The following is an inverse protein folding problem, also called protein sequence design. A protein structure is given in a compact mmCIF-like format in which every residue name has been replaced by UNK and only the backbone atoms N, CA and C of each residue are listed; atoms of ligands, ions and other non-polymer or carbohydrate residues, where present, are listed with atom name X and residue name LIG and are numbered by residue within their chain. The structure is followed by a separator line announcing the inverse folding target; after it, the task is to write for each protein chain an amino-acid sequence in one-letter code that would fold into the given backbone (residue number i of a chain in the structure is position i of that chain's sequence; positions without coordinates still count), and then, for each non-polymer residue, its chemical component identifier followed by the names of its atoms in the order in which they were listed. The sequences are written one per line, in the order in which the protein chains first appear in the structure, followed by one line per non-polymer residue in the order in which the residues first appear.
data_IF_770506247914
#
_entry.id   IF_770506247914
#
_cell.length_a   1.000
_cell.length_b   1.000
_cell.length_c   1.000
_cell.angle_alpha   90.00
_cell.angle_beta   90.00
_cell.angle_gamma   90.00
#
_symmetry.space_group_name_H-M   'P 1'
#
loop_
_entity.id
_entity.type
_entity.pdbx_description
1 polymer ?
#
# COMPACT_ATOMS: atom_id res chain seq x y z
N UNK A 1 -9.51 74.44 27.17
CA UNK A 1 -8.67 73.69 27.31
C UNK A 1 -8.71 72.33 27.47
N UNK A 2 -8.59 71.29 25.83
CA UNK A 2 -8.72 69.99 26.40
C UNK A 2 -8.09 68.95 27.44
N UNK A 3 -8.52 68.31 28.17
CA UNK A 3 -7.82 67.16 28.88
C UNK A 3 -6.95 66.35 27.88
N UNK A 4 -5.82 66.31 27.50
CA UNK A 4 -5.37 64.79 27.31
C UNK A 4 -5.77 63.72 28.21
N UNK A 5 -6.82 63.33 27.79
CA UNK A 5 -6.76 61.56 28.73
C UNK A 5 -5.59 60.75 28.61
N UNK A 6 -4.51 60.30 29.43
CA UNK A 6 -3.57 59.72 29.22
C UNK A 6 -4.16 58.46 29.20
N UNK A 7 -3.68 57.50 28.92
CA UNK A 7 -3.91 56.20 28.50
C UNK A 7 -3.53 55.52 30.45
N UNK A 8 -4.18 54.86 30.86
CA UNK A 8 -3.66 54.05 31.83
C UNK A 8 -2.89 52.91 31.82
N UNK A 9 -1.59 52.65 32.85
CA UNK A 9 -1.01 51.78 32.40
C UNK A 9 -1.36 50.31 32.26
N UNK A 10 -2.73 50.36 32.73
CA UNK A 10 -3.68 48.94 32.05
C UNK A 10 -4.04 49.21 31.06
N UNK A 11 -4.57 50.12 30.21
CA UNK A 11 -4.63 50.83 29.25
C UNK A 11 -3.73 50.76 27.93
N UNK A 12 -2.27 50.54 29.02
CA UNK A 12 -0.89 50.30 27.65
C UNK A 12 -1.01 48.78 27.53
N UNK A 13 -1.11 48.18 28.14
CA UNK A 13 -0.98 46.71 28.53
C UNK A 13 -1.98 46.24 27.67
N UNK A 14 -3.22 46.08 27.87
CA UNK A 14 -4.37 45.72 27.23
C UNK A 14 -3.94 45.53 25.26
N UNK A 15 -3.48 47.28 25.19
CA UNK A 15 -3.14 47.31 23.77
C UNK A 15 -2.01 46.77 23.30
N UNK A 16 -0.74 46.61 24.09
CA UNK A 16 0.08 46.08 24.00
C UNK A 16 -0.27 44.40 23.86
N UNK A 17 -0.92 44.19 24.51
CA UNK A 17 -1.40 42.19 24.79
C UNK A 17 -1.98 42.07 23.22
N UNK A 18 -2.94 42.93 22.95
CA UNK A 18 -3.58 43.26 21.37
C UNK A 18 -2.95 42.95 20.16
N UNK A 19 -2.03 44.18 20.55
CA UNK A 19 -0.79 44.27 19.39
C UNK A 19 -0.24 43.04 19.50
N UNK A 20 0.55 42.33 20.62
CA UNK A 20 1.37 41.25 20.51
C UNK A 20 0.10 40.04 19.63
N UNK A 21 -1.14 39.48 20.38
CA UNK A 21 -1.68 38.65 19.84
C UNK A 21 -2.44 38.77 18.03
N UNK A 22 -2.43 39.74 17.53
CA UNK A 22 -2.68 40.35 16.22
C UNK A 22 -1.63 39.84 15.19
N UNK A 23 -0.33 40.60 15.92
CA UNK A 23 0.65 39.90 15.48
C UNK A 23 1.50 38.61 15.43
N UNK A 24 1.17 37.97 16.52
CA UNK A 24 0.94 35.89 16.19
C UNK A 24 0.25 35.61 15.39
N UNK A 25 -1.20 36.15 14.99
CA UNK A 25 -2.29 35.89 14.61
C UNK A 25 -1.35 36.16 12.93
N UNK A 26 -1.34 37.01 12.36
CA UNK A 26 -0.47 37.62 11.20
C UNK A 26 0.30 36.35 10.85
N UNK A 27 1.65 36.17 11.98
CA UNK A 27 2.74 35.14 11.71
C UNK A 27 2.17 34.01 11.63
N UNK A 28 1.22 33.77 12.36
CA UNK A 28 0.64 31.82 12.16
C UNK A 28 -0.23 31.98 10.75
N UNK A 29 -0.48 32.84 10.25
CA UNK A 29 -1.55 33.06 9.34
C UNK A 29 -0.70 33.35 7.50
N UNK A 30 0.37 33.30 8.05
CA UNK A 30 1.38 33.69 6.76
C UNK A 30 2.14 32.22 5.66
N UNK A 31 1.56 32.56 4.91
CA UNK A 31 1.77 31.44 3.82
C UNK A 31 3.73 30.71 4.21
N UNK A 32 3.63 29.86 4.43
CA UNK A 32 5.05 28.76 4.95
C UNK A 32 4.95 27.65 3.78
N UNK A 33 6.14 27.48 3.02
CA UNK A 33 6.46 26.43 2.47
C UNK A 33 6.72 25.17 3.11
N UNK A 34 5.58 24.30 3.37
CA UNK A 34 5.77 22.90 3.86
C UNK A 34 5.76 21.71 3.05
N UNK A 35 7.35 21.00 2.86
CA UNK A 35 7.39 19.73 2.18
C UNK A 35 6.25 18.95 2.45
N UNK A 36 6.20 18.18 1.43
CA UNK A 36 4.40 17.29 1.72
C UNK A 36 4.86 16.65 1.64
N UNK A 37 5.24 15.46 3.26
CA UNK A 37 5.99 14.13 3.53
C UNK A 37 5.29 12.83 3.44
N UNK A 38 3.63 13.15 3.70
CA UNK A 38 2.47 12.11 3.66
C UNK A 38 1.71 12.21 2.75
N UNK A 39 1.41 10.72 2.21
CA UNK A 39 0.32 10.97 1.41
C UNK A 39 -1.01 10.35 1.76
N UNK A 40 -1.96 10.01 1.12
CA UNK A 40 -3.30 10.05 1.51
C UNK A 40 -3.57 8.53 1.90
N UNK A 41 -3.99 7.94 2.99
CA UNK A 41 -4.20 6.61 3.03
C UNK A 41 -4.79 5.81 2.18
N UNK A 42 -4.76 4.73 1.80
CA UNK A 42 -5.77 3.87 1.28
C UNK A 42 -6.98 3.45 1.24
N UNK A 43 -8.05 4.23 0.53
CA UNK A 43 -9.27 3.74 0.51
C UNK A 43 -9.64 2.74 0.14
N UNK A 44 -10.73 1.89 0.24
CA UNK A 44 -11.29 0.60 -0.73
C UNK A 44 -12.64 0.84 -0.64
N UNK A 45 -13.59 0.37 -1.10
CA UNK A 45 -14.92 0.11 -0.78
C UNK A 45 -15.51 -0.65 0.02
N UNK A 46 -16.12 -0.87 1.33
CA UNK A 46 -15.92 -1.39 2.09
C UNK A 46 -16.71 -3.15 1.76
N UNK A 47 -18.10 -2.63 1.52
CA UNK A 47 -18.87 -3.51 1.00
C UNK A 47 -18.52 -4.28 -0.48
N UNK A 48 -17.48 -4.10 -1.56
CA UNK A 48 -16.41 -4.62 -2.35
C UNK A 48 -15.67 -5.55 -1.58
N UNK A 49 -14.81 -4.92 -0.69
CA UNK A 49 -13.78 -5.59 0.15
C UNK A 49 -14.59 -6.87 1.04
N UNK A 50 -15.91 -6.62 1.37
CA UNK A 50 -16.86 -7.64 2.39
C UNK A 50 -16.93 -8.60 1.57
N UNK A 51 -17.57 -8.41 0.45
CA UNK A 51 -18.31 -8.87 -0.76
C UNK A 51 -17.04 -10.32 -0.96
N UNK A 52 -15.96 -9.99 -1.34
CA UNK A 52 -14.36 -10.22 -1.93
C UNK A 52 -14.28 -11.31 -0.58
N UNK A 53 -14.15 -11.15 0.51
CA UNK A 53 -13.67 -11.54 1.74
C UNK A 53 -14.74 -13.15 1.96
N UNK A 54 -16.12 -12.75 2.04
CA UNK A 54 -17.07 -13.80 2.00
C UNK A 54 -16.79 -14.90 0.43
N UNK A 55 -16.63 -14.08 -0.83
CA UNK A 55 -16.29 -15.30 -1.48
C UNK A 55 -15.04 -16.20 -1.69
N UNK A 56 -13.91 -15.41 -0.99
CA UNK A 56 -12.96 -16.01 -0.57
C UNK A 56 -12.82 -17.56 0.18
N UNK A 57 -13.67 -16.68 1.49
CA UNK A 57 -13.64 -18.02 2.27
C UNK A 57 -14.52 -19.11 1.97
N UNK A 58 -15.79 -18.88 1.11
CA UNK A 58 -16.37 -19.88 -0.01
C UNK A 58 -15.71 -20.76 -0.63
N UNK A 59 -14.60 -20.21 -1.37
CA UNK A 59 -13.56 -20.57 -2.25
C UNK A 59 -12.67 -21.61 -1.53
N UNK A 60 -12.41 -21.24 -0.79
CA UNK A 60 -11.19 -21.90 0.17
C UNK A 60 -11.34 -23.18 0.93
N UNK A 61 -12.99 -23.30 1.13
CA UNK A 61 -13.53 -24.73 1.98
C UNK A 61 -13.55 -25.72 0.98
N UNK A 62 -13.88 -25.06 -0.51
CA UNK A 62 -13.68 -26.34 -1.44
C UNK A 62 -12.39 -26.86 -2.14
N UNK A 63 -11.12 -25.95 -1.77
CA UNK A 63 -10.09 -26.54 -2.01
C UNK A 63 -9.43 -27.63 -1.27
N UNK A 64 -8.77 -28.77 -1.44
CA UNK A 64 -8.09 -29.52 -0.88
C UNK A 64 -8.96 -30.90 -0.60
N UNK A 65 -9.63 -31.34 -1.97
CA UNK A 65 -10.48 -31.96 -1.58
C UNK A 65 -10.02 -33.30 -2.48
N UNK A 66 -9.24 -32.83 -3.40
CA UNK A 66 -8.75 -34.08 -4.03
C UNK A 66 -6.88 -34.37 -3.99
N UNK A 67 -6.54 -35.53 -4.55
CA UNK A 67 -4.95 -35.28 -4.65
C UNK A 67 -4.13 -34.37 -5.35
N UNK A 68 -4.86 -33.34 -6.35
CA UNK A 68 -4.07 -32.77 -7.52
C UNK A 68 -4.47 -31.57 -6.47
N UNK A 69 -5.36 -31.05 -5.45
CA UNK A 69 -5.12 -30.05 -4.90
C UNK A 69 -3.99 -30.22 -3.59
N UNK A 70 -3.97 -31.86 -3.15
CA UNK A 70 -2.83 -31.16 -2.23
C UNK A 70 -1.79 -31.38 -2.83
N UNK A 71 -1.23 -31.76 -3.64
CA UNK A 71 0.01 -32.01 -4.95
C UNK A 71 0.45 -30.63 -4.90
N UNK A 72 -0.63 -29.63 -5.67
CA UNK A 72 -0.34 -28.61 -5.87
C UNK A 72 0.17 -27.52 -4.48
N UNK A 73 -1.06 -27.84 -3.33
CA UNK A 73 -0.36 -27.54 -1.90
C UNK A 73 0.81 -27.54 -1.78
N UNK A 74 1.15 -28.59 -1.87
CA UNK A 74 2.97 -29.52 -1.47
C UNK A 74 3.81 -28.46 -2.30
N UNK A 75 3.63 -28.71 -3.41
CA UNK A 75 4.72 -27.53 -4.75
C UNK A 75 4.74 -26.22 -3.34
N UNK A 76 3.27 -25.35 -3.38
CA UNK A 76 3.32 -24.17 -2.81
C UNK A 76 4.83 -23.98 -1.71
N UNK A 77 4.17 -25.20 -0.68
CA UNK A 77 5.34 -25.32 0.08
C UNK A 77 6.57 -25.45 0.18
N UNK A 78 6.63 -27.06 -0.64
CA UNK A 78 8.46 -26.80 -0.84
C UNK A 78 9.10 -25.47 -1.50
N UNK A 79 7.82 -24.89 -2.29
CA UNK A 79 8.49 -23.10 -2.62
C UNK A 79 8.92 -22.50 -1.35
N UNK A 80 7.92 -22.65 -0.26
CA UNK A 80 8.00 -21.69 0.98
C UNK A 80 9.50 -22.64 1.44
N UNK A 81 9.81 -23.27 1.89
CA UNK A 81 11.30 -24.11 2.43
C UNK A 81 12.11 -23.70 1.76
N UNK A 82 12.11 -23.44 0.49
CA UNK A 82 12.98 -23.43 -0.68
C UNK A 82 13.87 -21.47 -0.44
N UNK A 83 12.85 -21.33 -0.30
CA UNK A 83 13.12 -19.73 -0.23
C UNK A 83 14.45 -19.17 0.94
N UNK A 84 14.30 -20.03 2.11
CA UNK A 84 15.55 -19.83 2.75
C UNK A 84 16.37 -20.31 2.91
N UNK A 85 16.73 -21.46 1.46
CA UNK A 85 17.86 -22.27 1.38
C UNK A 85 19.34 -21.71 0.68
N UNK A 86 18.40 -20.18 0.02
CA UNK A 86 20.04 -19.21 0.03
C UNK A 86 20.18 -19.19 -1.65
N UNK A 87 21.03 -19.06 -2.58
CA UNK A 87 21.51 -18.82 -3.71
C UNK A 87 21.87 -20.08 -4.28
N UNK A 88 20.52 -20.95 -5.08
CA UNK A 88 21.02 -21.78 -5.88
C UNK A 88 21.71 -21.88 -7.13
N UNK A 89 22.21 -23.41 -8.03
CA UNK A 89 22.67 -23.32 -9.23
C UNK A 89 21.23 -22.69 -9.85
N UNK A 90 21.63 -22.15 -11.02
CA UNK A 90 20.95 -21.61 -12.24
C UNK A 90 19.85 -22.27 -12.61
N UNK A 91 20.78 -23.77 -13.08
CA UNK A 91 19.37 -24.69 -13.58
C UNK A 91 18.42 -25.27 -13.07
N UNK A 92 19.34 -25.77 -11.36
CA UNK A 92 17.94 -25.98 -10.61
C UNK A 92 16.61 -25.31 -10.30
N UNK A 93 17.12 -23.69 -10.47
CA UNK A 93 16.14 -22.81 -10.33
C UNK A 93 15.50 -22.66 -11.04
N UNK A 94 15.69 -22.74 -12.21
CA UNK A 94 14.87 -23.18 -14.05
C UNK A 94 14.00 -24.42 -13.91
N UNK A 95 14.79 -25.72 -13.82
CA UNK A 95 13.68 -26.82 -13.45
C UNK A 95 12.66 -26.34 -13.04
N UNK A 96 13.00 -26.19 -11.33
CA UNK A 96 11.88 -25.65 -10.16
C UNK A 96 11.30 -24.95 -10.87
N UNK A 97 11.45 -23.98 -11.56
CA UNK A 97 10.62 -22.63 -12.24
C UNK A 97 9.57 -23.76 -13.60
N UNK A 98 10.10 -24.42 -13.98
CA UNK A 98 9.19 -25.39 -14.92
C UNK A 98 8.31 -26.01 -14.59
N UNK A 99 8.69 -27.23 -13.57
CA UNK A 99 8.11 -27.83 -12.90
C UNK A 99 6.87 -27.37 -12.25
N UNK A 100 6.82 -26.27 -11.31
CA UNK A 100 5.67 -25.14 -11.01
C UNK A 100 4.42 -24.70 -12.04
N UNK A 101 5.09 -24.28 -13.19
CA UNK A 101 4.41 -24.08 -14.63
C UNK A 101 3.41 -24.85 -14.83
N UNK A 102 4.46 -26.34 -15.19
CA UNK A 102 3.36 -27.33 -15.74
C UNK A 102 2.47 -27.69 -14.65
N UNK A 103 3.26 -27.86 -13.25
CA UNK A 103 1.98 -28.26 -12.10
C UNK A 103 0.60 -27.06 -12.66
N UNK A 104 0.69 -26.68 -12.73
CA UNK A 104 -0.35 -25.10 -12.95
C UNK A 104 -1.13 -25.42 -14.08
N UNK A 105 -0.39 -25.64 -14.82
CA UNK A 105 -1.02 -26.09 -16.73
C UNK A 105 -2.27 -27.38 -16.49
N UNK A 106 -1.40 -28.47 -15.89
CA UNK A 106 -2.23 -29.37 -15.36
C UNK A 106 -3.09 -29.87 -14.87
N UNK A 107 -3.06 -28.85 -13.32
CA UNK A 107 -4.00 -28.91 -12.79
C UNK A 107 -5.30 -27.64 -12.91
N UNK A 108 -5.09 -26.95 -14.18
CA UNK A 108 -6.28 -26.35 -14.69
C UNK A 108 -6.61 -27.25 -15.77
N UNK A 109 -5.99 -27.83 -16.71
CA UNK A 109 -6.76 -29.29 -17.18
C UNK A 109 -7.36 -30.19 -16.84
N UNK A 110 -6.95 -30.21 -16.39
CA UNK A 110 -7.74 -30.91 -14.51
C UNK A 110 -9.40 -30.78 -13.90
N UNK A 111 -8.92 -29.59 -13.67
CA UNK A 111 -9.65 -29.14 -12.62
C UNK A 111 -10.74 -27.79 -12.54
N UNK A 112 -10.04 -27.68 -13.86
CA UNK A 112 -10.52 -25.98 -14.54
C UNK A 112 -9.94 -24.82 -13.58
N UNK A 113 -10.29 -23.31 -13.62
CA UNK A 113 -9.90 -22.09 -13.79
C UNK A 113 -10.76 -21.79 -12.18
N UNK A 114 -11.99 -22.48 -12.28
CA UNK A 114 -12.34 -22.42 -10.85
C UNK A 114 -11.47 -23.06 -9.32
N UNK A 115 -11.39 -24.42 -9.52
CA UNK A 115 -10.20 -24.95 -8.57
C UNK A 115 -9.43 -23.92 -8.69
N UNK A 116 -8.51 -23.21 -9.82
CA UNK A 116 -7.05 -22.34 -9.75
C UNK A 116 -7.69 -21.65 -8.59
N UNK A 117 -8.45 -20.70 -8.51
CA UNK A 117 -9.06 -19.37 -7.78
C UNK A 117 -9.34 -19.91 -6.34
N UNK A 118 -10.04 -21.63 -5.96
CA UNK A 118 -10.30 -22.51 -4.66
C UNK A 118 -9.06 -22.46 -4.08
N UNK A 119 -7.65 -22.75 -5.05
CA UNK A 119 -6.29 -23.26 -4.42
C UNK A 119 -5.81 -22.27 -3.86
N UNK A 120 -5.67 -20.79 -4.64
CA UNK A 120 -5.24 -18.93 -4.16
C UNK A 120 -6.00 -18.71 -2.88
N UNK A 121 -7.57 -18.94 -3.14
CA UNK A 121 -8.46 -18.60 -1.68
C UNK A 121 -7.68 -19.41 -0.59
N UNK A 122 -7.65 -20.62 -0.58
CA UNK A 122 -7.13 -21.84 0.53
C UNK A 122 -5.81 -21.28 0.79
N UNK A 123 -4.75 -21.15 0.12
CA UNK A 123 -2.99 -20.70 0.55
C UNK A 123 -3.66 -19.01 1.20
N UNK A 124 -3.95 -17.95 0.94
CA UNK A 124 -4.59 -16.99 1.79
C UNK A 124 -5.11 -17.04 2.79
N UNK A 125 -5.90 -18.50 3.04
CA UNK A 125 -6.35 -18.60 4.06
C UNK A 125 -5.22 -19.03 5.41
N UNK A 126 -4.29 -20.34 4.83
CA UNK A 126 -3.12 -20.95 5.25
C UNK A 126 -2.21 -19.84 6.13
N UNK A 127 -2.25 -18.66 4.86
CA UNK A 127 -1.25 -17.81 5.73
C UNK A 127 -1.82 -16.68 6.95
N UNK A 128 -3.36 -16.46 6.64
CA UNK A 128 -3.87 -15.66 7.70
C UNK A 128 -4.02 -16.61 8.78
N UNK A 129 -3.96 -18.05 9.06
CA UNK A 129 -3.77 -19.00 9.86
C UNK A 129 -2.30 -19.17 10.49
N UNK A 130 -1.55 -19.06 9.83
CA UNK A 130 -0.03 -18.80 9.78
C UNK A 130 0.45 -17.73 10.89
N UNK A 131 -0.03 -16.90 10.40
CA UNK A 131 0.35 -15.48 10.82
C UNK A 131 -0.41 -15.44 12.32
N UNK A 132 -1.38 -15.47 12.60
CA UNK A 132 -2.25 -15.71 13.79
C UNK A 132 -2.03 -17.40 14.87
N UNK A 133 -0.84 -17.55 14.38
CA UNK A 133 -0.79 -18.52 15.60
C UNK A 133 -1.77 -19.87 15.39
N UNK A 134 -2.46 -19.94 14.69
CA UNK A 134 -3.32 -21.45 14.28
C UNK A 134 -3.10 -22.23 13.48
N UNK A 135 -1.45 -22.74 12.46
CA UNK A 135 -0.68 -23.65 12.65
C UNK A 135 0.18 -24.16 13.33
N UNK A 136 0.53 -25.36 13.17
CA UNK A 136 1.74 -25.60 13.80
C UNK A 136 3.30 -25.19 13.09
N UNK A 137 4.19 -25.09 14.24
CA UNK A 137 5.29 -23.81 13.83
C UNK A 137 5.79 -24.20 12.23
N UNK A 138 6.04 -25.81 12.32
CA UNK A 138 6.77 -26.73 11.29
C UNK A 138 5.62 -25.43 10.05
N UNK A 139 4.19 -26.09 10.11
CA UNK A 139 3.28 -26.19 8.97
C UNK A 139 3.32 -24.42 8.63
N UNK A 140 3.74 -23.82 9.76
CA UNK A 140 3.21 -22.23 9.48
C UNK A 140 4.49 -21.58 8.46
N UNK A 141 5.83 -22.45 8.88
CA UNK A 141 6.98 -22.11 8.59
C UNK A 141 6.95 -22.40 7.07
N UNK A 142 6.71 -23.63 6.91
CA UNK A 142 6.37 -23.88 4.82
C UNK A 142 5.61 -23.23 4.36
N UNK A 143 4.24 -22.98 4.88
CA UNK A 143 3.35 -21.87 4.38
C UNK A 143 3.75 -20.97 4.53
N UNK A 144 4.67 -19.72 5.04
CA UNK A 144 4.54 -18.85 5.21
C UNK A 144 5.90 -18.49 4.03
N UNK A 145 6.90 -19.65 4.18
CA UNK A 145 8.61 -19.07 3.57
C UNK A 145 8.99 -17.53 4.10
N UNK A 146 9.49 -16.98 3.30
CA UNK A 146 10.23 -15.28 3.57
C UNK A 146 8.76 -14.41 3.46
N UNK A 147 7.27 -15.08 3.21
CA UNK A 147 6.10 -13.94 3.35
C UNK A 147 6.20 -12.49 4.29
N UNK A 148 6.70 -13.32 5.62
CA UNK A 148 6.69 -12.22 6.96
C UNK A 148 7.68 -10.98 6.23
N UNK A 149 9.39 -11.05 5.65
CA UNK A 149 10.23 -10.54 5.27
C UNK A 149 9.56 -9.52 4.06
N UNK A 150 8.76 -10.14 3.42
CA UNK A 150 8.30 -9.50 2.45
C UNK A 150 6.93 -8.58 3.07
N UNK A 151 6.23 -8.98 3.98
CA UNK A 151 5.52 -7.83 4.23
C UNK A 151 6.23 -7.27 4.95
N UNK A 152 7.54 -7.32 5.91
CA UNK A 152 8.03 -5.75 6.30
C UNK A 152 8.22 -5.37 5.56
N UNK A 153 9.53 -5.09 4.38
CA UNK A 153 9.73 -4.45 3.30
C UNK A 153 8.52 -3.48 2.30
N UNK A 154 7.38 -4.44 2.41
CA UNK A 154 6.22 -3.47 2.37
C UNK A 154 5.63 -2.68 2.95
N UNK A 155 6.19 -2.50 4.01
CA UNK A 155 5.68 -1.61 5.26
C UNK A 155 4.20 -2.36 5.35
N UNK A 156 3.74 -3.65 5.32
CA UNK A 156 2.68 -4.41 5.98
C UNK A 156 3.11 -4.94 7.28
N UNK A 157 3.96 -5.27 8.35
CA UNK A 157 4.53 -5.20 9.08
C UNK A 157 5.09 -4.69 9.77
N UNK A 158 5.65 -4.65 11.37
CA UNK A 158 7.17 -4.33 11.71
C UNK A 158 7.94 -5.57 12.38
N UNK A 159 8.52 -5.83 13.19
CA UNK A 159 9.07 -6.95 14.09
C UNK A 159 7.84 -7.41 14.87
N UNK A 160 7.26 -6.46 15.58
CA UNK A 160 5.94 -6.58 16.40
C UNK A 160 4.36 -6.76 15.94
N UNK A 161 4.33 -6.03 15.02
CA UNK A 161 3.06 -5.59 14.57
C UNK A 161 2.63 -6.10 12.93
N UNK A 162 1.58 -6.50 13.48
CA UNK A 162 0.73 -6.82 11.45
C UNK A 162 0.29 -5.39 11.60
N UNK A 163 0.69 -4.71 10.31
CA UNK A 163 -0.20 -3.19 10.23
C UNK A 163 -1.19 -3.27 9.07
N UNK A 164 -0.98 -4.52 7.97
CA UNK A 164 -1.52 -4.36 7.35
C UNK A 164 -3.18 -4.51 7.23
N UNK A 165 -4.28 -4.33 6.84
CA UNK A 165 -5.67 -4.70 7.10
C UNK A 165 -5.62 -6.22 7.00
N UNK A 166 -6.51 -7.38 7.17
CA UNK A 166 -6.44 -8.87 6.54
C UNK A 166 -6.62 -8.98 4.99
N UNK A 167 -7.62 -8.13 4.94
CA UNK A 167 -7.98 -8.07 3.20
C UNK A 167 -6.86 -7.90 2.36
N UNK A 168 -5.81 -6.57 2.75
CA UNK A 168 -4.37 -7.00 1.78
C UNK A 168 -3.22 -7.87 2.49
N UNK A 169 -3.66 -8.40 3.40
CA UNK A 169 -2.51 -9.25 3.43
C UNK A 169 -2.97 -11.01 2.70
N UNK A 170 -4.18 -11.11 2.84
CA UNK A 170 -5.25 -12.31 1.53
C UNK A 170 -4.44 -12.00 0.34
N UNK A 171 -4.68 -10.28 -0.24
CA UNK A 171 -4.39 -10.02 -1.47
C UNK A 171 -2.65 -10.31 -2.00
N UNK A 172 -2.30 -10.15 -0.85
CA UNK A 172 -0.20 -10.29 -1.64
C UNK A 172 -0.39 -11.85 -0.78
N UNK A 173 -0.64 -12.56 -0.53
CA UNK A 173 -0.53 -13.84 -0.72
C UNK A 173 -1.32 -14.55 -2.05
N UNK A 174 -2.07 -14.21 -2.34
CA UNK A 174 -2.53 -14.52 -3.74
C UNK A 174 -1.34 -14.41 -4.45
N UNK A 175 -0.75 -12.37 -4.58
CA UNK A 175 0.26 -12.55 -5.61
C UNK A 175 1.55 -13.59 -5.37
N UNK A 176 2.06 -13.65 -3.82
CA UNK A 176 2.94 -14.52 -3.65
C UNK A 176 2.60 -15.63 -4.36
N UNK A 177 1.40 -16.49 -4.41
CA UNK A 177 1.14 -17.92 -4.96
C UNK A 177 1.44 -17.32 -6.38
N UNK A 178 0.94 -16.33 -7.11
CA UNK A 178 1.41 -16.02 -8.57
C UNK A 178 2.85 -16.46 -8.87
N UNK A 179 3.81 -15.38 -8.20
CA UNK A 179 4.95 -15.60 -7.98
C UNK A 179 5.67 -16.83 -7.92
N UNK A 180 5.17 -17.89 -6.51
CA UNK A 180 5.44 -18.96 -6.49
C UNK A 180 5.49 -20.48 -7.79
N UNK A 181 4.50 -20.01 -8.36
CA UNK A 181 4.05 -20.59 -9.72
C UNK A 181 4.40 -19.73 -10.86
N UNK A 182 5.03 -19.09 -11.00
CA UNK A 182 6.07 -18.31 -11.97
C UNK A 182 4.40 -17.39 -12.78
N UNK A 183 3.37 -16.94 -12.32
CA UNK A 183 2.44 -16.02 -13.21
C UNK A 183 2.49 -14.67 -12.62
N UNK A 184 1.60 -14.13 -13.73
CA UNK A 184 1.64 -12.30 -13.47
C UNK A 184 0.74 -12.24 -12.13
N UNK A 185 1.93 -11.15 -11.33
CA UNK A 185 1.45 -10.66 -10.29
C UNK A 185 0.04 -10.73 -9.81
N UNK A 186 -0.67 -10.15 -10.54
CA UNK A 186 -2.06 -9.39 -10.30
C UNK A 186 -3.17 -10.55 -11.40
N UNK A 187 -2.36 -11.48 -11.78
CA UNK A 187 -3.48 -12.80 -12.57
C UNK A 187 -4.45 -13.56 -11.80
N UNK A 188 -5.53 -13.30 -12.45
CA UNK A 188 -7.25 -13.80 -11.23
C UNK A 188 -6.97 -13.00 -10.17
N UNK A 189 -6.74 -11.73 -9.80
CA UNK A 189 -6.86 -10.89 -8.92
C UNK A 189 -8.57 -9.99 -9.58
N UNK A 190 -9.27 -10.07 -8.44
CA UNK A 190 -10.40 -9.18 -8.72
C UNK A 190 -9.84 -7.76 -8.57
N UNK A 191 -11.19 -6.80 -9.47
CA UNK A 191 -10.39 -5.41 -9.21
C UNK A 191 -10.55 -4.78 -7.98
N UNK A 192 -11.52 -5.42 -6.85
CA UNK A 192 -10.82 -4.56 -5.60
C UNK A 192 -9.60 -5.17 -4.94
N UNK A 193 -8.88 -6.48 -5.70
CA UNK A 193 -7.49 -6.87 -5.55
C UNK A 193 -6.65 -6.55 -5.61
N UNK A 194 -6.77 -5.89 -6.63
CA UNK A 194 -5.90 -4.95 -7.84
C UNK A 194 -6.24 -3.74 -7.12
N UNK A 195 -6.87 -3.16 -6.70
CA UNK A 195 -7.12 -1.91 -6.02
C UNK A 195 -6.19 -1.97 -4.98
N UNK A 196 -6.63 -2.94 -4.03
CA UNK A 196 -5.55 -3.13 -2.71
C UNK A 196 -4.30 -3.31 -2.98
N UNK A 197 -3.66 -3.86 -4.01
CA UNK A 197 -2.43 -4.35 -4.32
C UNK A 197 -1.77 -3.02 -4.99
N UNK A 198 -2.28 -2.55 -6.41
CA UNK A 198 -1.22 -1.04 -6.38
C UNK A 198 -1.67 -0.24 -5.73
N UNK A 199 -2.69 0.20 -5.09
CA UNK A 199 -2.72 1.12 -4.18
C UNK A 199 -1.81 1.33 -2.90
N UNK A 200 -1.31 -0.15 -2.04
CA UNK A 200 -0.61 -0.13 -0.91
C UNK A 200 0.44 -0.21 -1.41
N UNK A 201 0.77 -0.25 -2.71
CA UNK A 201 2.73 -0.48 -3.43
C UNK A 201 2.31 1.25 -3.61
N UNK A 202 1.63 1.88 -4.15
CA UNK A 202 1.52 3.41 -4.14
C UNK A 202 2.09 4.38 -3.09
N UNK A 203 0.65 3.95 -2.13
CA UNK A 203 0.64 4.54 -0.92
C UNK A 203 1.65 4.92 -0.05
N UNK A 204 1.73 3.25 0.53
CA UNK A 204 2.22 2.63 1.99
C UNK A 204 3.96 1.84 1.65
N UNK A 205 4.34 1.34 0.31
CA UNK A 205 5.90 1.45 0.25
C UNK A 205 6.37 2.18 0.20
N UNK A 206 6.74 2.91 1.44
CA UNK A 206 8.37 4.07 1.28
C UNK A 206 9.12 3.36 0.78
N UNK A 207 9.74 2.05 0.61
CA UNK A 207 11.13 1.20 0.49
C UNK A 207 10.79 1.55 -0.94
N UNK A 208 9.97 1.68 -1.97
CA UNK A 208 9.84 1.80 -3.39
C UNK A 208 10.44 3.25 -3.45
N UNK A 209 11.10 3.20 -4.82
CA UNK A 209 11.69 4.58 -5.71
C UNK A 209 10.38 5.16 -5.57
N UNK A 210 9.78 6.99 -5.50
CA UNK A 210 8.86 7.40 -6.20
C UNK A 210 8.26 7.49 -7.26
N UNK A 211 9.35 7.36 -8.28
CA UNK A 211 9.06 6.68 -9.82
C UNK A 211 8.11 5.57 -9.95
N UNK A 212 8.66 4.65 -9.12
CA UNK A 212 7.63 3.15 -8.85
C UNK A 212 6.74 3.51 -8.27
N UNK A 213 6.24 4.27 -7.36
CA UNK A 213 5.25 4.34 -6.70
C UNK A 213 4.08 5.12 -7.61
N UNK A 214 4.51 6.30 -7.81
CA UNK A 214 3.72 6.82 -9.55
C UNK A 214 3.18 5.86 -10.44
N UNK A 215 4.19 4.72 -10.45
CA UNK A 215 3.67 4.01 -11.81
C UNK A 215 2.51 2.85 -11.03
N UNK A 216 2.79 2.61 -9.44
CA UNK A 216 1.26 1.54 -8.82
C UNK A 216 0.72 2.92 -9.02
N UNK A 217 0.69 3.64 -8.58
CA UNK A 217 -0.59 5.06 -8.73
C UNK A 217 -1.32 4.88 -9.88
N UNK A 218 -0.58 4.73 -11.12
CA UNK A 218 -1.55 4.73 -12.20
C UNK A 218 -1.85 3.63 -12.47
N UNK A 219 -1.66 2.25 -11.93
CA UNK A 219 -2.15 1.05 -12.03
C UNK A 219 -3.27 1.18 -10.78
N UNK A 220 -3.28 1.48 -9.77
CA UNK A 220 -4.28 1.48 -8.88
C UNK A 220 -5.94 2.23 -9.82
N UNK A 221 -5.69 3.81 -10.04
CA UNK A 221 -6.64 4.20 -11.20
C UNK A 221 -7.14 3.38 -12.15
N UNK A 222 -6.35 2.53 -13.00
CA UNK A 222 -6.97 1.96 -13.87
C UNK A 222 -7.55 0.77 -13.47
N UNK A 223 -7.20 0.30 -11.90
CA UNK A 223 -8.58 -0.86 -11.48
C UNK A 223 -9.47 -0.38 -10.92
N UNK A 224 -9.94 1.28 -11.16
CA UNK A 224 -10.74 1.62 -10.52
C UNK A 224 -10.76 2.58 -8.96
N UNK A 225 -9.52 2.71 -8.38
CA UNK A 225 -9.08 2.99 -7.69
C UNK A 225 -9.06 4.70 -7.45
N UNK A 226 -9.47 5.24 -6.08
CA UNK A 226 -9.67 6.33 -6.17
C UNK A 226 -8.58 7.44 -5.44
N UNK A 227 -8.07 8.28 -5.66
CA UNK A 227 -7.17 8.97 -5.64
C UNK A 227 -7.21 10.60 -4.59
N UNK A 228 -6.97 10.30 -3.30
CA UNK A 228 -7.01 11.86 -2.66
C UNK A 228 -6.28 12.81 -3.47
N UNK A 229 -7.50 14.01 -3.54
CA UNK A 229 -6.20 15.44 -4.03
C UNK A 229 -5.10 15.46 -3.27
N UNK A 230 -4.37 15.88 -4.34
CA UNK A 230 -2.30 15.96 -3.79
C UNK A 230 -1.97 14.84 -3.77
N UNK A 231 -2.38 13.32 -3.40
CA UNK A 231 -0.99 12.31 -3.33
C UNK A 231 -0.46 12.39 -4.79
N UNK A 232 -0.97 12.56 -5.91
CA UNK A 232 0.11 12.10 -7.15
C UNK A 232 1.19 13.60 -7.09
N UNK A 233 0.61 14.33 -6.78
CA UNK A 233 1.55 15.88 -6.44
C UNK A 233 3.10 15.61 -5.40
N UNK A 234 2.15 15.01 -4.36
CA UNK A 234 3.02 14.72 -3.19
C UNK A 234 4.63 13.24 -3.57
N UNK A 235 4.16 12.65 -4.74
CA UNK A 235 4.88 11.45 -5.49
C UNK A 235 5.55 11.85 -6.05
N UNK A 236 5.25 13.44 -6.84
CA UNK A 236 6.05 14.14 -7.81
C UNK A 236 7.09 14.94 -7.20
N UNK A 237 6.19 14.96 -6.32
CA UNK A 237 7.48 16.44 -5.21
C UNK A 237 8.64 15.15 -4.91
N UNK A 238 8.66 14.32 -4.46
CA UNK A 238 9.25 13.38 -3.71
C UNK A 238 10.13 13.05 -5.09
N UNK A 239 9.27 12.96 -5.77
CA UNK A 239 10.31 12.03 -6.99
C UNK A 239 11.04 13.45 -7.84
N UNK A 240 11.66 14.35 -7.27
CA UNK A 240 12.09 15.96 -7.92
C UNK A 240 11.51 16.41 -8.96
N UNK A 241 9.90 16.02 -9.39
CA UNK A 241 9.65 16.90 -10.55
C UNK A 241 8.80 17.87 -10.08
N UNK A 242 9.53 18.96 -9.39
CA UNK A 242 8.73 20.14 -8.94
C UNK A 242 7.77 21.18 -9.81
N UNK A 243 8.03 20.91 -10.74
CA UNK A 243 6.66 21.42 -11.80
C UNK A 243 5.71 20.98 -11.93
N UNK A 244 5.82 19.47 -12.35
CA UNK A 244 4.22 19.19 -12.31
C UNK A 244 4.07 18.50 -10.81
N UNK A 245 4.97 18.62 -9.34
CA UNK A 245 4.20 19.18 -8.31
C UNK A 245 3.67 19.87 -8.19
N UNK A 246 4.11 21.07 -8.28
CA UNK A 246 3.27 22.68 -8.13
C UNK A 246 1.93 22.57 -9.37
N UNK A 247 1.66 21.87 -9.74
CA UNK A 247 0.24 22.08 -10.87
C UNK A 247 -0.15 21.30 -10.38
N UNK A 248 0.07 20.33 -9.55
CA UNK A 248 -0.80 18.83 -9.18
C UNK A 248 -1.23 19.40 -7.61
N UNK A 249 -0.37 20.34 -7.18
CA UNK A 249 -0.89 20.93 -5.98
C UNK A 249 -1.42 21.95 -6.04
N UNK A 250 -1.69 23.03 -7.05
CA UNK A 250 -2.70 24.29 -7.35
C UNK A 250 -4.17 23.34 -7.83
N UNK A 251 -4.25 22.44 -8.57
CA UNK A 251 -5.59 21.46 -8.86
C UNK A 251 -5.90 21.13 -7.70
N UNK A 252 -4.90 20.70 -6.52
CA UNK A 252 -5.76 20.11 -5.63
C UNK A 252 -6.47 21.33 -4.31
N UNK A 253 -5.56 22.26 -4.20
CA UNK A 253 -6.07 23.86 -3.92
C UNK A 253 -7.48 23.98 -4.84
N UNK A 254 -7.01 24.38 -6.05
CA UNK A 254 -8.45 25.10 -6.26
C UNK A 254 -9.48 24.15 -6.14
N UNK A 255 -9.47 22.37 -6.34
CA UNK A 255 -10.51 21.85 -6.02
C UNK A 255 -10.98 21.75 -5.10
N UNK A 256 -10.24 21.77 -3.34
CA UNK A 256 -10.27 21.81 -1.93
C UNK A 256 -10.48 23.47 -1.36
N UNK A 257 -9.77 23.90 -1.57
CA UNK A 257 -9.08 25.11 -0.60
C UNK A 257 -8.47 25.10 0.24
N UNK A 258 -7.84 23.96 0.28
CA UNK A 258 -7.32 23.31 1.47
C UNK A 258 -5.38 24.44 1.70
N UNK A 259 -5.44 25.31 2.69
CA UNK A 259 -4.57 26.12 2.72
C UNK A 259 -2.99 25.13 3.08
N UNK A 260 -3.24 23.89 2.97
CA UNK A 260 -2.20 22.54 3.28
C UNK A 260 -1.41 22.56 1.82
N UNK A 261 -2.38 22.40 0.83
CA UNK A 261 -1.69 22.33 -0.62
C UNK A 261 -1.45 23.85 -1.18
N UNK A 262 -1.33 25.04 -0.51
CA UNK A 262 -1.27 25.92 -0.59
C UNK A 262 0.25 26.27 -0.36
N UNK A 263 0.67 25.95 0.84
CA UNK A 263 1.61 25.90 1.54
C UNK A 263 2.78 24.66 0.89
N UNK A 264 1.82 23.44 0.17
CA UNK A 264 2.89 22.76 -0.13
C UNK A 264 3.52 23.24 -2.03
N UNK A 265 2.62 23.97 -2.42
CA UNK A 265 2.81 24.74 -3.79
C UNK A 265 3.92 25.72 -3.33
N UNK A 266 4.32 26.41 -1.89
CA UNK A 266 5.46 27.21 -1.62
C UNK A 266 6.63 26.22 -1.61
N UNK A 267 6.37 25.01 -1.26
CA UNK A 267 7.73 24.17 -1.44
C UNK A 267 8.00 23.57 -2.58
N UNK A 268 7.64 23.27 -3.56
CA UNK A 268 7.37 23.34 -4.72
C UNK A 268 7.84 24.20 -5.80
N UNK A 269 7.51 25.64 -4.86
CA UNK A 269 8.45 26.67 -5.59
C UNK A 269 10.19 26.46 -5.45
N UNK A 270 10.25 26.70 -4.15
CA UNK A 270 11.38 26.67 -4.06
C UNK A 270 12.09 25.58 -4.40
N UNK A 271 11.50 24.21 -4.42
CA UNK A 271 12.21 23.07 -4.90
C UNK A 271 12.83 23.67 -6.48
N UNK A 272 11.84 24.14 -7.09
CA UNK A 272 11.61 24.46 -8.91
C UNK A 272 13.06 25.37 -9.38
N UNK A 273 12.98 26.50 -8.11
CA UNK A 273 14.10 27.58 -8.31
C UNK A 273 15.85 26.88 -7.53
N UNK A 274 15.81 26.19 -6.62
CA UNK A 274 17.11 26.14 -5.82
C UNK A 274 17.95 25.46 -6.96
N UNK A 275 19.26 25.95 -6.94
CA UNK A 275 19.92 26.10 -8.35
C UNK A 275 21.28 24.55 -8.04
#
# INVERSE_FOLDING_TARGET
MAKKDRLTDSGVAFLLLLGATLSAFVVLFLPRGVEPSEVAGLHLDAEAVDAQLAKDRANAKKALATEEDKALNALFREAGTLEFEGARPFDDYQGDRRKRSEAVSDFVEKRGEEALLAHRAAVAEGIVQAITGQLPADRARETMGRFVEGMRRANMATEEHILAPTFMIRTAAKVRWNIVFNRDRTEGLTPIEEQAYYGWLALHVHSLAPKDRLAALQMFRKAGGKVAPGTEATLRFLAGDAKAALDGFRQAYDETGSVRFRNHMLAAERLATAP
#
